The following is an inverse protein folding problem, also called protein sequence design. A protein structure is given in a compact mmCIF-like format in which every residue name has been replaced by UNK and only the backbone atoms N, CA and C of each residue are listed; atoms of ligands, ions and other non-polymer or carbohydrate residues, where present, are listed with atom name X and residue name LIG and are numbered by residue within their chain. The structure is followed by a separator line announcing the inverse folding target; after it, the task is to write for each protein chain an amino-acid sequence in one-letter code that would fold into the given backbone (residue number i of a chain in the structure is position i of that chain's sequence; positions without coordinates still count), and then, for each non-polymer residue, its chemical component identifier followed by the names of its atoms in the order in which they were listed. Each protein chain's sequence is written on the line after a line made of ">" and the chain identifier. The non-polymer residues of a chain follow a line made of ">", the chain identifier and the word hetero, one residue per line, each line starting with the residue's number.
data_IF_272631015659
#
_entry.id   IF_272631015659
#
_cell.length_a   1.000
_cell.length_b   1.000
_cell.length_c   1.000
_cell.angle_alpha   90.00
_cell.angle_beta   90.00
_cell.angle_gamma   90.00
#
_symmetry.space_group_name_H-M   'P 1'
#
loop_
_entity.id
_entity.type
_entity.pdbx_description
1 polymer ?
#
# COMPACT_ATOMS: atom_id res chain seq x y z
N UNK A 1 12.47 -0.44 41.79
CA UNK A 1 12.12 0.05 40.18
C UNK A 1 11.47 -1.39 39.69
N UNK A 2 11.72 -2.28 39.88
CA UNK A 2 11.33 -3.45 38.61
C UNK A 2 9.88 -3.39 39.19
N UNK A 3 9.66 -3.54 40.70
CA UNK A 3 8.24 -3.50 40.87
C UNK A 3 7.01 -2.42 40.61
N UNK A 4 7.19 -1.64 40.18
CA UNK A 4 7.33 -0.65 39.68
C UNK A 4 6.48 -0.54 38.56
N UNK A 5 7.20 -1.02 37.55
CA UNK A 5 7.44 -1.20 36.38
C UNK A 5 6.81 -2.54 35.44
N UNK A 6 6.97 -3.67 37.07
CA UNK A 6 6.10 -4.67 36.70
C UNK A 6 4.07 -4.19 36.91
N UNK A 7 4.35 -3.82 37.95
CA UNK A 7 2.90 -2.78 38.21
C UNK A 7 2.22 -1.84 36.84
N UNK A 8 3.01 -1.19 36.90
CA UNK A 8 2.66 -0.05 35.79
C UNK A 8 2.32 -1.37 33.97
N UNK A 9 3.24 -2.26 33.88
CA UNK A 9 2.92 -3.02 32.64
C UNK A 9 1.60 -3.98 32.98
N UNK A 10 1.25 -4.37 34.14
CA UNK A 10 -0.05 -4.82 34.44
C UNK A 10 -1.20 -3.91 34.42
N UNK A 11 -0.98 -2.39 34.74
CA UNK A 11 -1.89 -1.25 34.56
C UNK A 11 -2.26 -1.16 33.14
N UNK A 12 -0.99 -1.09 32.27
CA UNK A 12 -1.30 -0.41 31.08
C UNK A 12 -1.68 -1.95 30.08
N UNK A 13 -1.71 -3.31 30.76
CA UNK A 13 -2.10 -4.33 30.29
C UNK A 13 -3.66 -4.18 29.66
N UNK A 14 -4.47 -3.45 30.99
CA UNK A 14 -6.04 -3.29 31.43
C UNK A 14 -6.51 -2.47 30.67
N UNK A 15 -5.52 -0.65 30.31
CA UNK A 15 -6.08 0.37 29.97
C UNK A 15 -5.94 0.29 28.34
N UNK A 16 -4.72 -0.13 28.03
CA UNK A 16 -4.10 -0.38 26.80
C UNK A 16 -5.33 -0.81 25.79
N UNK A 17 -5.50 0.53 24.82
CA UNK A 17 -6.08 0.39 23.35
C UNK A 17 -5.63 0.63 22.41
N UNK A 18 -5.43 -0.04 21.09
CA UNK A 18 -4.59 -0.23 19.53
C UNK A 18 -5.78 0.78 19.29
N UNK A 19 -5.23 1.89 18.92
CA UNK A 19 -6.12 3.07 17.62
C UNK A 19 -6.36 1.62 16.46
N UNK A 20 -6.79 2.25 15.50
CA UNK A 20 -7.57 1.51 14.83
C UNK A 20 -8.00 2.46 13.51
N UNK A 21 -7.37 2.97 12.56
CA UNK A 21 -7.89 3.62 11.11
C UNK A 21 -9.46 3.03 11.20
N UNK A 22 -10.12 3.83 10.24
CA UNK A 22 -11.86 3.95 9.41
C UNK A 22 -11.59 3.13 8.39
N UNK A 23 -12.22 2.19 8.65
CA UNK A 23 -12.07 1.63 6.66
C UNK A 23 -13.59 1.50 6.10
N UNK A 24 -13.43 1.66 4.88
CA UNK A 24 -14.49 1.36 4.16
C UNK A 24 -14.69 0.42 3.01
N UNK A 25 -15.81 -0.13 3.16
CA UNK A 25 -15.97 -0.91 1.78
C UNK A 25 -16.78 -0.73 0.68
N UNK A 26 -16.13 -0.90 -0.75
CA UNK A 26 -16.92 -0.97 -1.71
C UNK A 26 -18.08 -1.96 -2.40
N UNK A 27 -18.07 -2.96 -1.70
CA UNK A 27 -18.85 -3.89 -1.93
C UNK A 27 -20.32 -3.91 -1.58
N UNK A 28 -20.24 -3.01 -0.66
CA UNK A 28 -21.39 -3.23 0.62
C UNK A 28 -21.70 -1.19 0.38
N UNK A 29 -22.03 -1.21 -0.58
CA UNK A 29 -21.89 0.46 -1.30
C UNK A 29 -21.53 1.44 -0.31
N UNK A 30 -20.15 1.40 0.16
CA UNK A 30 -19.40 2.18 0.77
C UNK A 30 -19.77 2.57 1.93
N UNK A 31 -20.20 1.21 2.77
CA UNK A 31 -20.06 1.04 4.08
C UNK A 31 -19.09 1.63 4.81
N UNK A 32 -18.90 2.59 5.80
CA UNK A 32 -17.83 2.92 6.49
C UNK A 32 -17.50 1.79 8.02
N UNK A 33 -16.95 1.68 8.70
CA UNK A 33 -16.71 1.38 9.68
C UNK A 33 -15.60 2.23 10.62
N UNK A 34 -15.90 3.22 11.50
CA UNK A 34 -15.41 4.25 12.20
C UNK A 34 -14.08 3.55 12.80
N UNK A 35 -13.11 4.77 13.12
CA UNK A 35 -11.60 4.76 13.94
C UNK A 35 -12.26 3.98 15.33
N UNK A 36 -11.02 3.69 15.79
CA UNK A 36 -11.04 3.21 17.32
C UNK A 36 -10.01 4.28 17.90
N UNK A 37 -10.61 4.93 18.70
CA UNK A 37 -9.13 6.22 19.34
C UNK A 37 -8.47 5.14 20.18
N UNK A 38 -7.14 4.99 20.04
CA UNK A 38 -6.32 4.40 20.61
C UNK A 38 -5.69 4.60 22.48
N UNK A 39 -5.51 4.09 22.96
CA UNK A 39 -5.33 4.67 24.21
C UNK A 39 -3.80 4.23 25.38
N UNK A 40 -3.12 5.00 25.50
CA UNK A 40 -1.88 3.87 26.34
C UNK A 40 -1.46 4.51 27.10
N UNK A 41 -1.00 4.37 28.48
CA UNK A 41 -0.51 4.74 29.90
C UNK A 41 1.10 5.42 29.65
N UNK A 42 1.27 6.40 29.86
CA UNK A 42 2.45 7.09 30.11
C UNK A 42 3.23 6.97 30.99
N UNK A 43 4.11 5.83 30.63
CA UNK A 43 4.87 5.40 32.18
C UNK A 43 6.09 5.79 32.71
N UNK A 44 6.38 6.96 32.21
CA UNK A 44 6.97 7.56 32.16
C UNK A 44 7.00 8.75 32.91
N UNK A 45 5.63 8.91 32.83
CA UNK A 45 5.65 10.41 33.68
C UNK A 45 4.99 9.53 35.44
N UNK A 46 4.33 8.02 35.13
CA UNK A 46 4.19 7.30 36.40
C UNK A 46 5.42 7.20 37.39
N UNK A 47 6.53 7.24 37.59
CA UNK A 47 7.62 7.14 37.95
C UNK A 47 8.04 8.39 38.58
N UNK A 48 7.70 9.91 37.79
CA UNK A 48 7.88 10.79 38.33
C UNK A 48 6.52 11.19 39.27
N UNK A 49 5.39 10.79 39.20
CA UNK A 49 4.61 11.29 40.02
C UNK A 49 4.55 10.01 41.58
N UNK A 50 5.01 9.01 41.78
CA UNK A 50 5.23 7.73 42.17
C UNK A 50 6.20 8.78 43.88
N UNK A 51 7.45 9.34 42.72
CA UNK A 51 8.84 9.73 43.62
C UNK A 51 8.19 10.83 44.18
N UNK A 52 7.43 12.30 43.47
CA UNK A 52 6.84 12.92 44.50
C UNK A 52 6.03 12.76 45.42
N UNK A 53 5.36 11.47 45.43
CA UNK A 53 4.74 11.30 46.81
C UNK A 53 4.88 10.55 47.68
N UNK A 54 5.74 9.84 46.98
CA UNK A 54 6.66 8.83 48.26
C UNK A 54 7.05 9.58 49.72
N UNK A 55 6.58 10.87 49.85
CA UNK A 55 7.10 11.36 50.94
C UNK A 55 6.06 12.28 52.06
N UNK A 56 5.21 11.58 51.93
CA UNK A 56 4.12 11.60 52.97
C UNK A 56 3.87 9.91 53.55
N UNK A 57 3.61 9.56 54.63
CA UNK A 57 3.17 8.63 55.30
C UNK A 57 1.68 7.79 55.18
N UNK A 58 0.78 8.59 53.96
CA UNK A 58 -0.59 8.39 53.92
C UNK A 58 -1.09 7.46 52.51
N UNK A 59 -2.19 6.91 52.39
CA UNK A 59 -2.13 6.09 51.83
C UNK A 59 -2.23 7.44 50.32
N UNK A 60 -1.84 6.88 48.98
CA UNK A 60 -1.69 7.64 48.27
C UNK A 60 -2.34 7.46 46.62
N UNK A 61 -3.34 8.24 46.58
CA UNK A 61 -4.04 7.77 44.92
C UNK A 61 -3.56 8.42 44.03
N UNK A 62 -2.92 7.60 42.78
CA UNK A 62 -1.90 8.55 41.82
C UNK A 62 -3.43 8.54 40.29
N UNK A 63 -3.80 9.28 39.95
CA UNK A 63 -4.40 9.52 38.46
C UNK A 63 -3.07 9.26 37.69
N UNK A 64 -3.52 7.97 36.85
CA UNK A 64 -3.13 7.74 35.84
C UNK A 64 -2.62 8.54 35.01
N UNK A 65 -1.82 8.72 34.04
CA UNK A 65 -1.81 10.27 32.86
C UNK A 65 -1.48 8.75 31.68
N UNK A 66 -3.33 9.07 31.08
CA UNK A 66 -3.18 8.06 30.07
C UNK A 66 -3.45 9.07 28.64
N UNK A 67 -2.40 8.37 27.64
CA UNK A 67 -2.66 9.46 26.17
C UNK A 67 -3.26 8.70 25.30
N UNK A 68 -4.26 9.70 24.58
CA UNK A 68 -5.38 8.98 23.50
C UNK A 68 -4.31 8.88 22.30
N UNK A 69 -4.11 7.75 21.35
CA UNK A 69 -3.18 7.37 20.22
C UNK A 69 -4.44 7.88 19.22
N UNK A 70 -4.15 8.71 18.40
CA UNK A 70 -5.26 8.90 17.42
C UNK A 70 -4.94 8.63 16.15
N UNK A 71 -5.60 7.63 15.49
CA UNK A 71 -5.84 7.11 14.07
C UNK A 71 -5.75 8.61 12.95
N UNK A 72 -4.95 7.71 11.88
CA UNK A 72 -4.45 8.20 11.16
C UNK A 72 -5.63 8.74 10.07
N UNK A 73 -6.59 7.22 9.92
CA UNK A 73 -7.78 7.64 8.91
C UNK A 73 -9.14 7.62 9.88
N UNK A 74 -10.10 8.54 9.68
CA UNK A 74 -11.28 8.91 10.22
C UNK A 74 -11.71 8.83 9.50
N UNK A 75 -13.84 8.24 10.08
CA UNK A 75 -14.68 7.98 9.17
C UNK A 75 -15.17 9.19 8.59
N UNK A 76 -14.79 10.31 8.74
CA UNK A 76 -15.16 11.93 8.39
C UNK A 76 -14.16 11.88 6.64
N UNK A 77 -13.26 11.34 6.72
CA UNK A 77 -12.22 11.36 6.00
C UNK A 77 -12.51 10.64 4.69
N UNK A 78 -13.09 8.92 5.09
CA UNK A 78 -13.92 8.41 4.23
C UNK A 78 -15.41 8.78 3.53
N UNK A 79 -15.88 9.69 4.15
CA UNK A 79 -17.04 10.18 3.89
C UNK A 79 -16.96 11.04 1.99
N UNK A 80 -15.84 10.96 2.11
CA UNK A 80 -15.42 11.87 0.46
C UNK A 80 -15.30 10.97 -0.20
N UNK A 81 -15.28 9.15 -0.16
CA UNK A 81 -15.10 8.25 -1.22
C UNK A 81 -16.67 7.75 -1.13
N UNK A 82 -16.95 8.24 -2.64
CA UNK A 82 -18.33 7.95 -3.07
C UNK A 82 -18.53 7.28 -4.74
N UNK A 83 -17.27 6.81 -5.15
CA UNK A 83 -17.42 6.46 -6.54
C UNK A 83 -15.93 5.87 -6.87
N UNK A 84 -16.25 5.43 -8.51
CA UNK A 84 -14.45 4.68 -8.79
C UNK A 84 -14.29 6.04 -9.83
N UNK A 85 -13.10 6.76 -9.83
CA UNK A 85 -12.20 7.38 -10.57
C UNK A 85 -11.56 6.93 -11.59
N UNK A 86 -10.96 5.97 -11.68
CA UNK A 86 -10.71 4.97 -12.50
C UNK A 86 -10.31 3.57 -12.45
N UNK A 87 -9.98 2.85 -13.21
CA UNK A 87 -9.94 1.22 -13.18
C UNK A 87 -8.79 0.91 -14.63
N UNK A 88 -7.81 0.28 -14.47
CA UNK A 88 -7.11 -1.05 -15.09
C UNK A 88 -6.91 -2.03 -14.50
N UNK A 89 -6.97 -2.90 -15.93
CA UNK A 89 -6.69 -4.62 -15.78
C UNK A 89 -6.20 -5.23 -16.92
N UNK A 90 -4.97 -5.99 -16.54
CA UNK A 90 -4.40 -6.86 -17.34
C UNK A 90 -4.64 -8.36 -17.39
N UNK A 91 -4.72 -9.22 -18.62
CA UNK A 91 -4.55 -10.50 -18.41
C UNK A 91 -2.96 -11.12 -18.07
N UNK A 92 -3.29 -12.20 -17.63
CA UNK A 92 -1.99 -13.32 -17.42
C UNK A 92 -2.45 -14.76 -17.28
N UNK A 93 -1.74 -15.71 -17.66
CA UNK A 93 -1.52 -17.37 -17.34
C UNK A 93 -1.75 -17.76 -16.10
N UNK A 94 -3.29 -17.84 -16.09
CA UNK A 94 -3.89 -18.52 -14.79
C UNK A 94 -3.02 -19.85 -14.51
N UNK A 95 -2.93 -21.02 -15.14
CA UNK A 95 -2.06 -21.98 -14.95
C UNK A 95 -0.50 -21.89 -14.58
N UNK A 96 -0.04 -20.91 -14.93
CA UNK A 96 1.60 -20.79 -14.17
C UNK A 96 1.46 -20.78 -13.00
N UNK A 97 1.40 -21.82 -11.92
CA UNK A 97 0.53 -21.50 -10.35
C UNK A 97 1.85 -20.71 -9.41
N UNK A 98 2.77 -20.47 -9.88
CA UNK A 98 3.59 -19.42 -9.10
C UNK A 98 3.68 -18.46 -9.52
N UNK A 99 3.17 -18.08 -10.62
CA UNK A 99 3.62 -16.73 -11.27
C UNK A 99 1.95 -16.07 -10.66
N UNK A 100 1.04 -16.95 -10.35
CA UNK A 100 -0.42 -16.71 -9.98
C UNK A 100 -0.45 -16.12 -8.78
N UNK A 101 0.40 -16.87 -8.11
CA UNK A 101 0.66 -16.78 -6.71
C UNK A 101 1.07 -15.56 -5.89
N UNK A 102 2.23 -15.31 -7.17
CA UNK A 102 2.68 -14.04 -7.30
C UNK A 102 1.94 -12.54 -6.94
N UNK A 103 1.64 -13.10 -8.15
CA UNK A 103 0.29 -11.43 -8.76
C UNK A 103 -0.31 -11.35 -7.72
N UNK A 104 -1.44 -12.69 -6.96
CA UNK A 104 -2.47 -12.60 -5.78
C UNK A 104 -1.98 -12.01 -4.79
N UNK A 105 -0.77 -12.00 -4.32
CA UNK A 105 0.11 -11.77 -3.02
C UNK A 105 0.40 -10.59 -3.20
N UNK A 106 1.05 -9.92 -4.20
CA UNK A 106 1.36 -8.48 -4.29
C UNK A 106 -0.13 -7.57 -4.59
N UNK A 107 -1.28 -8.07 -5.20
CA UNK A 107 -2.10 -7.40 -5.18
C UNK A 107 -3.18 -7.42 -3.72
N UNK A 108 -3.08 -8.29 -3.28
CA UNK A 108 -3.47 -8.46 -1.23
C UNK A 108 -2.48 -7.50 -0.77
N UNK A 109 -1.34 -7.20 -0.82
CA UNK A 109 -0.85 -6.51 0.28
C UNK A 109 -1.18 -4.84 -0.16
N UNK A 110 -1.69 -4.99 -1.39
CA UNK A 110 -2.10 -3.36 -2.25
C UNK A 110 -3.49 -2.80 -1.63
N UNK A 111 -4.15 -4.31 -2.08
CA UNK A 111 -5.63 -3.97 -1.45
C UNK A 111 -5.96 -3.30 -0.49
N UNK A 112 -7.17 -2.39 -0.65
CA UNK A 112 -7.61 -1.56 0.77
C UNK A 112 -6.66 -0.24 1.37
N UNK A 113 -5.44 -0.06 0.30
CA UNK A 113 -4.84 1.21 0.94
C UNK A 113 -5.57 2.23 0.54
N UNK A 114 -5.61 3.44 1.29
CA UNK A 114 -5.83 4.07 1.17
C UNK A 114 -4.98 5.71 1.71
N UNK A 115 -4.92 6.49 0.50
CA UNK A 115 -4.06 7.39 0.54
C UNK A 115 -4.81 9.12 0.70
N UNK A 116 -4.03 9.72 2.18
CA UNK A 116 -4.40 10.98 2.57
C UNK A 116 -4.28 12.03 1.56
N UNK A 117 -5.12 13.18 1.39
CA UNK A 117 -4.37 14.21 0.56
C UNK A 117 -3.00 14.51 0.88
N UNK A 118 -2.26 14.36 -0.59
CA UNK A 118 -0.86 14.49 -0.19
C UNK A 118 0.04 13.94 -0.81
N UNK A 119 -0.45 12.48 0.36
CA UNK A 119 -0.06 11.51 0.66
C UNK A 119 0.61 10.52 -0.90
N UNK A 120 2.08 10.31 -0.99
CA UNK A 120 2.64 8.99 -1.55
C UNK A 120 2.74 7.64 -1.63
N UNK A 121 2.33 7.04 -1.89
CA UNK A 121 2.72 5.32 -2.44
C UNK A 121 3.58 5.17 -2.63
N UNK A 122 4.39 3.81 -2.10
CA UNK A 122 5.20 3.50 -2.64
C UNK A 122 5.33 2.15 -2.97
N UNK A 123 5.44 1.24 -3.97
CA UNK A 123 4.60 0.24 -4.47
C UNK A 123 5.74 -0.61 -3.82
N UNK A 124 7.66 -0.63 -3.28
CA UNK A 124 8.28 -1.44 -2.79
C UNK A 124 8.19 -1.22 -1.32
N UNK A 125 7.90 0.37 -0.74
CA UNK A 125 7.65 0.09 0.97
C UNK A 125 6.04 -0.94 0.90
N UNK A 126 5.04 -0.66 -0.01
CA UNK A 126 3.92 -1.26 0.74
C UNK A 126 4.24 -2.82 0.44
N UNK A 127 4.87 -3.19 -0.45
CA UNK A 127 5.45 -4.71 -0.76
C UNK A 127 5.59 -5.59 -0.15
N UNK A 128 6.74 -4.63 0.46
CA UNK A 128 8.24 -5.07 1.56
C UNK A 128 8.96 -6.19 0.89
N UNK A 129 9.53 -6.51 1.71
CA UNK A 129 10.95 -7.49 0.46
C UNK A 129 10.29 -9.32 -0.47
N UNK A 130 10.41 -9.11 -1.33
CA UNK A 130 9.96 -10.36 -2.01
C UNK A 130 10.57 -11.30 -2.45
N UNK A 131 10.62 -12.51 -1.50
CA UNK A 131 12.00 -13.54 -1.45
C UNK A 131 10.68 -14.70 -0.98
N UNK A 132 11.34 -15.60 -0.84
CA UNK A 132 11.31 -17.17 -0.77
C UNK A 132 10.57 -17.77 0.21
N UNK A 133 11.48 -16.55 1.26
CA UNK A 133 10.73 -16.33 3.34
C UNK A 133 9.50 -15.64 3.10
N UNK A 134 9.07 -14.55 2.31
CA UNK A 134 8.20 -13.58 2.39
C UNK A 134 6.85 -14.39 1.86
N UNK A 135 7.17 -15.51 1.31
CA UNK A 135 6.22 -16.49 0.44
C UNK A 135 5.80 -16.04 -0.67
N UNK A 136 7.14 -16.04 -1.37
CA UNK A 136 7.08 -15.63 -3.05
C UNK A 136 7.45 -16.51 -3.78
N UNK A 137 7.29 -16.77 -4.92
CA UNK A 137 7.25 -18.41 -5.91
C UNK A 137 8.71 -17.66 -6.90
N UNK A 138 9.53 -19.05 -7.38
CA UNK A 138 10.07 -18.84 -8.87
C UNK A 138 8.95 -18.63 -9.87
N UNK A 139 9.12 -17.82 -10.56
CA UNK A 139 8.49 -18.20 -11.76
C UNK A 139 9.77 -16.81 -13.09
N UNK A 140 9.07 -17.13 -14.52
CA UNK A 140 9.77 -16.09 -15.49
C UNK A 140 9.70 -14.66 -14.80
N UNK A 141 10.80 -13.96 -14.90
CA UNK A 141 11.50 -13.14 -14.72
C UNK A 141 11.95 -12.15 -16.12
N UNK A 142 12.05 -11.02 -15.92
CA UNK A 142 12.75 -10.55 -17.33
C UNK A 142 13.86 -9.81 -16.24
N UNK A 143 15.29 -10.88 -16.96
CA UNK A 143 16.41 -9.76 -16.29
C UNK A 143 17.45 -9.68 -17.64
N UNK A 144 18.16 -8.46 -17.89
CA UNK A 144 19.21 -8.06 -18.45
C UNK A 144 18.55 -8.45 -20.07
N UNK A 145 17.46 -7.69 -20.13
CA UNK A 145 16.82 -8.62 -21.42
C UNK A 145 16.29 -9.38 -21.69
N UNK A 146 16.87 -10.70 -21.12
CA UNK A 146 16.04 -11.83 -21.14
C UNK A 146 15.47 -12.21 -20.26
N UNK A 147 14.50 -13.52 -20.13
CA UNK A 147 13.46 -13.85 -19.79
C UNK A 147 14.12 -15.53 -19.05
N UNK A 148 14.64 -15.10 -17.87
CA UNK A 148 15.23 -16.10 -16.72
C UNK A 148 14.23 -16.53 -16.00
N UNK A 149 14.25 -17.74 -14.96
CA UNK A 149 13.89 -18.19 -13.59
C UNK A 149 14.05 -17.21 -12.46
N UNK A 150 13.19 -16.80 -11.78
CA UNK A 150 13.51 -15.91 -10.79
C UNK A 150 12.60 -15.60 -9.79
N UNK A 151 12.45 -15.41 -8.41
CA UNK A 151 11.64 -15.11 -7.34
C UNK A 151 10.55 -14.34 -8.00
N UNK A 152 9.31 -14.24 -7.14
CA UNK A 152 8.45 -12.56 -7.79
C UNK A 152 8.26 -12.42 -9.13
N UNK A 153 8.56 -13.49 -9.96
CA UNK A 153 7.69 -13.57 -11.24
C UNK A 153 6.44 -13.43 -11.15
N UNK A 154 6.19 -11.63 -11.87
CA UNK A 154 4.81 -11.94 -12.32
C UNK A 154 4.08 -10.20 -11.37
N UNK A 155 5.75 -9.78 -10.33
CA UNK A 155 4.86 -8.48 -9.65
C UNK A 155 4.76 -7.23 -10.70
N UNK A 156 5.86 -7.29 -11.55
CA UNK A 156 5.67 -5.93 -12.38
C UNK A 156 4.40 -5.82 -13.49
N UNK A 157 4.00 -7.17 -13.57
CA UNK A 157 2.29 -7.03 -13.94
C UNK A 157 1.84 -6.02 -12.78
N UNK A 158 1.90 -6.89 -11.39
CA UNK A 158 0.57 -5.92 -10.87
C UNK A 158 1.17 -4.67 -10.63
N UNK A 159 2.63 -3.85 -10.66
CA UNK A 159 2.72 -2.74 -10.42
C UNK A 159 2.14 -1.90 -12.25
N UNK A 160 2.33 -2.71 -12.98
CA UNK A 160 2.09 -2.08 -14.13
C UNK A 160 0.47 -1.84 -14.07
N UNK A 161 -0.67 -2.40 -13.64
CA UNK A 161 -1.47 -2.80 -13.67
C UNK A 161 -2.48 -1.44 -13.00
N UNK A 162 -1.29 -0.93 -11.22
CA UNK A 162 -1.75 -0.34 -10.57
C UNK A 162 -1.60 1.00 -11.71
N UNK A 163 -0.41 1.45 -11.32
CA UNK A 163 0.40 2.34 -12.77
C UNK A 163 -0.71 2.98 -13.42
N UNK A 164 -1.29 2.66 -14.16
CA UNK A 164 -2.52 2.00 -15.56
C UNK A 164 -3.58 2.71 -14.51
N UNK A 165 -4.05 2.47 -13.29
CA UNK A 165 -5.09 2.56 -12.47
C UNK A 165 -5.11 4.12 -12.22
N UNK A 166 -3.65 4.10 -11.75
CA UNK A 166 -3.57 5.34 -10.73
C UNK A 166 -3.72 6.85 -12.09
N UNK A 167 -2.57 6.44 -13.40
CA UNK A 167 -2.83 7.79 -14.57
C UNK A 167 -4.45 7.56 -14.60
N UNK A 168 -4.85 6.72 -15.00
CA UNK A 168 -6.75 6.53 -15.43
C UNK A 168 -7.39 7.71 -14.31
N UNK A 169 -7.03 7.78 -12.62
CA UNK A 169 -7.47 8.31 -11.92
C UNK A 169 -6.82 10.07 -11.58
N UNK A 170 -6.07 9.81 -12.57
CA UNK A 170 -5.35 11.29 -12.30
C UNK A 170 -4.45 11.21 -11.21
N UNK A 171 -4.12 10.35 -10.51
CA UNK A 171 -3.13 10.61 -9.48
C UNK A 171 -1.61 10.84 -10.29
N UNK A 172 -0.67 11.74 -9.27
CA UNK A 172 0.31 12.24 -9.76
C UNK A 172 1.70 11.52 -9.44
N UNK A 173 2.16 10.75 -10.97
CA UNK A 173 3.29 9.77 -10.63
C UNK A 173 4.64 10.53 -10.66
N UNK A 174 5.02 10.21 -9.34
CA UNK A 174 6.76 10.52 -8.56
C UNK A 174 7.71 10.13 -9.16
N UNK A 175 7.38 8.61 -9.29
CA UNK A 175 8.00 7.81 -9.96
C UNK A 175 8.38 6.68 -10.49
N UNK A 176 8.38 6.39 -11.85
CA UNK A 176 8.18 4.88 -12.77
C UNK A 176 9.35 4.68 -13.25
N UNK A 177 9.79 3.65 -13.35
CA UNK A 177 10.71 3.12 -14.70
C UNK A 177 10.40 1.77 -15.54
N UNK A 178 10.57 1.66 -16.88
CA UNK A 178 9.65 0.97 -17.75
C UNK A 178 10.93 -0.02 -17.85
N UNK A 179 10.24 -1.45 -18.50
CA UNK A 179 11.04 -2.70 -18.63
C UNK A 179 12.20 -2.39 -20.06
N UNK A 180 13.18 -3.08 -19.48
CA UNK A 180 14.55 -2.96 -20.75
C UNK A 180 13.56 -3.57 -21.91
N UNK A 181 12.87 -4.67 -22.27
CA UNK A 181 11.84 -5.09 -23.17
C UNK A 181 10.30 -4.78 -22.63
N UNK A 182 9.85 -4.89 -24.33
CA UNK A 182 8.43 -4.48 -23.91
C UNK A 182 7.88 -5.96 -23.28
N UNK A 183 6.82 -5.07 -21.86
CA UNK A 183 5.72 -6.29 -21.63
C UNK A 183 4.81 -6.45 -22.69
N UNK A 184 4.11 -7.81 -22.68
CA UNK A 184 3.13 -7.87 -23.25
C UNK A 184 2.09 -8.00 -22.99
N UNK A 185 1.47 -7.94 -21.96
CA UNK A 185 0.68 -7.44 -21.07
C UNK A 185 -0.26 -6.38 -21.27
N UNK A 186 0.58 -5.40 -22.03
CA UNK A 186 0.02 -3.48 -21.99
C UNK A 186 0.85 -3.13 -23.01
N UNK A 187 0.17 -1.87 -23.61
CA UNK A 187 0.94 -0.70 -24.68
C UNK A 187 2.41 -0.67 -24.36
N UNK A 188 3.34 -0.35 -25.28
CA UNK A 188 4.93 0.34 -24.92
C UNK A 188 4.65 1.71 -24.63
N UNK A 189 5.32 1.88 -23.23
CA UNK A 189 5.03 3.17 -23.13
C UNK A 189 4.64 3.20 -21.57
N UNK A 190 3.54 2.17 -21.64
CA UNK A 190 2.30 2.17 -20.46
C UNK A 190 2.72 1.30 -19.34
N UNK A 191 4.14 0.40 -19.31
CA UNK A 191 4.31 -0.72 -18.54
C UNK A 191 5.34 0.36 -17.41
N UNK A 192 5.39 -0.65 -16.11
CA UNK A 192 6.11 0.18 -14.77
C UNK A 192 6.97 -1.38 -14.35
N UNK A 193 8.12 -1.26 -14.43
CA UNK A 193 9.27 -1.97 -13.64
C UNK A 193 9.48 -1.77 -12.06
N UNK A 194 9.50 -2.60 -10.99
CA UNK A 194 9.73 -2.91 -9.65
C UNK A 194 10.85 -3.52 -9.37
N UNK A 195 11.65 -3.69 -8.82
CA UNK A 195 12.80 -4.10 -8.37
C UNK A 195 12.81 -3.71 -6.88
N UNK A 196 13.04 -4.68 -5.98
CA UNK A 196 13.38 -4.31 -4.83
C UNK A 196 14.46 -4.22 -4.25
N UNK A 197 14.60 -2.60 -3.38
CA UNK A 197 15.99 -1.52 -3.66
C UNK A 197 16.33 -0.95 -4.51
N UNK A 198 15.71 -0.87 -6.01
CA UNK A 198 16.15 -0.23 -7.15
C UNK A 198 15.03 0.57 -7.31
N UNK A 199 14.67 -0.32 -8.74
CA UNK A 199 13.21 0.37 -9.37
C UNK A 199 12.09 0.38 -8.24
N UNK A 200 11.02 1.21 -8.40
CA UNK A 200 9.45 1.33 -7.62
C UNK A 200 9.12 2.26 -8.79
N UNK A 201 7.76 1.70 -8.42
CA UNK A 201 6.58 2.87 -8.37
C UNK A 201 6.18 3.66 -7.80
N UNK A 202 5.99 5.03 -8.00
CA UNK A 202 5.32 6.09 -7.01
C UNK A 202 4.60 6.71 -7.52
N UNK A 203 3.23 7.09 -6.74
CA UNK A 203 2.61 8.55 -6.57
C UNK A 203 2.00 9.05 -5.82
N UNK A 204 1.96 9.97 -5.87
CA UNK A 204 0.88 11.07 -5.07
C UNK A 204 -0.61 11.41 -5.25
N UNK A 205 -1.18 11.49 -4.31
CA UNK A 205 -2.74 11.75 -4.11
C UNK A 205 -2.55 12.86 -4.60
N UNK A 206 -2.94 13.99 -5.38
CA UNK A 206 -3.10 15.65 -5.53
C UNK A 206 -4.14 15.86 -5.45
N UNK A 207 -5.13 15.46 -4.56
CA UNK A 207 -6.75 15.72 -4.56
C UNK A 207 -6.27 16.18 -2.55
N UNK A 208 -7.90 16.64 -2.21
CA UNK A 208 -7.85 17.36 -1.11
C UNK A 208 -8.61 16.60 -0.16
N UNK A 209 -8.92 15.40 -0.79
CA UNK A 209 -10.01 14.46 -0.39
C UNK A 209 -8.96 12.49 -0.04
N UNK A 210 -9.23 11.66 0.48
CA UNK A 210 -8.95 10.63 0.45
C UNK A 210 -8.79 9.58 -0.98
N UNK A 211 -8.14 8.73 -1.64
CA UNK A 211 -8.40 7.97 -2.32
C UNK A 211 -7.62 6.47 -1.91
N UNK A 212 -8.78 5.27 -2.11
CA UNK A 212 -8.84 4.25 -1.84
C UNK A 212 -8.21 3.39 -3.17
N UNK A 213 -7.65 2.34 -2.85
CA UNK A 213 -7.00 1.24 -4.07
C UNK A 213 -7.69 0.30 -3.46
N UNK A 214 -7.96 -0.65 -4.43
CA UNK A 214 -8.91 -1.64 -4.72
C UNK A 214 -8.07 -2.67 -5.58
N UNK A 215 -7.30 -3.57 -5.27
CA UNK A 215 -6.97 -4.45 -5.82
C UNK A 215 -7.43 -6.20 -5.92
N UNK A 216 -7.88 -6.49 -7.09
CA UNK A 216 -7.86 -7.99 -6.63
C UNK A 216 -8.04 -8.81 -7.90
N UNK A 217 -7.70 -10.47 -8.42
CA UNK A 217 -7.47 -11.00 -9.20
C UNK A 217 -8.76 -11.91 -9.20
N UNK A 218 -9.46 -11.81 -10.42
CA UNK A 218 -10.86 -12.86 -10.58
C UNK A 218 -10.64 -13.16 -11.93
N UNK A 219 -10.27 -14.48 -12.22
CA UNK A 219 -10.32 -15.84 -13.19
C UNK A 219 -8.37 -15.22 -13.64
N UNK A 220 -8.12 -15.18 -14.84
CA UNK A 220 -7.08 -14.47 -15.50
C UNK A 220 -6.51 -13.38 -15.66
N UNK A 221 -7.06 -11.91 -14.64
CA UNK A 221 -7.35 -11.24 -14.51
C UNK A 221 -6.76 -10.70 -13.36
N UNK A 222 -5.91 -9.32 -13.30
CA UNK A 222 -5.13 -8.37 -12.07
C UNK A 222 -5.97 -7.46 -12.79
N UNK A 223 -6.62 -7.03 -11.31
CA UNK A 223 -7.68 -5.16 -12.00
C UNK A 223 -7.15 -4.61 -10.45
N UNK A 224 -6.67 -3.02 -10.68
CA UNK A 224 -6.89 -2.19 -9.74
C UNK A 224 -7.63 -1.60 -10.01
N UNK A 225 -8.83 -1.02 -8.93
CA UNK A 225 -9.82 0.40 -9.27
C UNK A 225 -9.48 1.20 -8.11
N UNK A 226 -9.59 3.05 -8.43
CA UNK A 226 -9.74 3.36 -7.35
C UNK A 226 -10.40 4.35 -7.38
N UNK A 227 -10.55 4.45 -5.91
CA UNK A 227 -12.23 5.34 -5.39
C UNK A 227 -11.91 6.42 -4.78
N UNK A 228 -12.79 7.54 -5.10
CA UNK A 228 -12.75 8.81 -4.53
C UNK A 228 -13.58 9.48 -4.59
N UNK A 229 -13.84 10.80 -4.77
CA UNK A 229 -14.80 11.68 -4.92
C UNK A 229 -15.30 11.78 -6.67
N UNK A 230 -16.21 11.16 -6.43
CA UNK A 230 -16.81 11.12 -8.46
C UNK A 230 -17.00 12.58 -8.88
N UNK A 231 -17.44 13.63 -8.02
CA UNK A 231 -18.00 15.02 -8.09
C UNK A 231 -16.23 15.71 -8.56
N UNK A 232 -15.45 15.08 -8.41
CA UNK A 232 -13.95 16.25 -8.68
C UNK A 232 -13.81 15.24 -9.63
N UNK A 233 -14.02 14.38 -10.34
CA UNK A 233 -13.51 13.32 -11.15
C UNK A 233 -12.55 13.92 -12.45
N UNK A 234 -11.31 13.64 -12.33
CA UNK A 234 -10.55 14.31 -13.86
C UNK A 234 -11.18 13.59 -14.87
N UNK A 235 -11.33 14.39 -15.96
CA UNK A 235 -11.35 13.44 -17.56
C UNK A 235 -10.36 12.97 -18.21
N UNK A 236 -10.01 11.85 -18.19
CA UNK A 236 -8.16 11.29 -18.26
C UNK A 236 -8.18 10.52 -19.32
N UNK A 237 -7.54 11.21 -20.76
CA UNK A 237 -7.48 10.70 -21.63
C UNK A 237 -5.76 10.43 -22.10
N UNK A 238 -5.45 9.47 -21.92
CA UNK A 238 -4.36 8.53 -22.18
C UNK A 238 -3.62 8.30 -23.63
N UNK A 239 -2.63 8.86 -23.88
CA UNK A 239 -2.63 8.63 -25.64
C UNK A 239 -1.04 8.19 -25.52
N UNK A 240 -0.27 7.55 -26.51
CA UNK A 240 1.23 7.47 -26.85
C UNK A 240 1.32 7.83 -28.09
N UNK A 241 2.52 8.45 -28.09
CA UNK A 241 3.17 8.75 -29.50
C UNK A 241 4.69 7.62 -29.58
N UNK A 242 5.09 7.62 -30.60
CA UNK A 242 6.31 6.50 -31.05
C UNK A 242 7.39 8.01 -31.45
N UNK A 243 7.95 8.54 -30.60
CA UNK A 243 9.19 9.44 -31.16
C UNK A 243 10.80 8.97 -31.32
N UNK A 244 10.77 8.20 -31.21
CA UNK A 244 11.63 7.34 -32.23
C UNK A 244 12.14 5.79 -32.08
N UNK A 245 12.39 5.52 -33.18
CA UNK A 245 12.71 3.96 -33.31
C UNK A 245 14.03 3.13 -33.58
N UNK A 246 14.88 2.32 -32.70
CA UNK A 246 16.32 1.85 -32.92
C UNK A 246 16.20 0.37 -33.85
N UNK A 247 16.58 0.69 -35.24
CA UNK A 247 16.28 -0.71 -35.55
C UNK A 247 17.29 -1.79 -34.42
N UNK A 248 16.93 -2.90 -34.42
CA UNK A 248 17.45 -4.20 -34.07
C UNK A 248 18.83 -4.53 -35.00
N UNK A 249 19.96 -4.43 -34.08
CA UNK A 249 21.41 -4.91 -34.61
C UNK A 249 21.43 -6.37 -34.71
N UNK A 250 21.57 -6.71 -35.46
CA UNK A 250 21.70 -7.96 -36.27
C UNK A 250 23.54 -8.44 -35.63
N UNK A 251 23.55 -9.54 -35.15
CA UNK A 251 24.31 -9.67 -34.96
C UNK A 251 24.89 -11.21 -35.66
N UNK A 252 25.43 -11.54 -35.76
CA UNK A 252 25.87 -12.76 -36.93
C UNK A 252 26.71 -13.56 -36.07
N UNK A 253 26.32 -14.44 -35.59
CA UNK A 253 28.00 -15.32 -34.93
C UNK A 253 28.17 -16.83 -35.83
N UNK A 254 29.18 -16.58 -36.21
CA UNK A 254 30.38 -17.23 -36.53
C UNK A 254 30.37 -18.68 -35.79
#
# INVERSE_FOLDING_TARGET
>A
SSKLEEKASEINGKIYQQAQDATISVETNFEITPEVVGRKVELDKIEGLVKQNLKSNEDIVISLPVKEVIPKVKKEDLEHINGKLGQFSTRFNSSLTGRTENIRMATSTINSTILMPGEEFSFNKKTGNRGLSDGYREASIILNGKYEKGVAGGVCQVSTTLYNAALYSGLEITHRQNHSIPASYVDIGRDAAVVSGDFDLKFKNPYDYPVLLKGFVSGNYVTFQVYGDVSQAPKVVLSSKVVSSIPKKVIYRN
#
